data_IF_694432525795
#
_entry.id   IF_694432525795
#
_cell.length_a   1.000
_cell.length_b   1.000
_cell.length_c   1.000
_cell.angle_alpha   90.00
_cell.angle_beta   90.00
_cell.angle_gamma   90.00
#
_symmetry.space_group_name_H-M   'P 1'
#
loop_
_entity.id
_entity.type
_entity.pdbx_description
1 polymer ?
#
# COMPACT_ATOMS: atom_id res chain seq x y z
N UNK A 1 16.94 10.61 -54.01
CA UNK A 1 15.23 10.64 -53.68
C UNK A 1 15.66 10.31 -51.99
N UNK A 2 15.46 11.10 -51.13
CA UNK A 2 15.45 10.68 -49.83
C UNK A 2 14.47 10.38 -49.48
N UNK A 3 15.16 9.24 -48.75
CA UNK A 3 14.07 8.10 -47.92
C UNK A 3 13.62 9.08 -46.75
N UNK A 4 12.37 9.25 -46.54
CA UNK A 4 12.08 10.26 -45.71
C UNK A 4 11.80 9.38 -44.55
N UNK A 5 13.00 9.90 -42.89
CA UNK A 5 13.11 9.00 -41.82
C UNK A 5 11.81 8.96 -41.27
N UNK A 6 11.28 7.76 -41.50
CA UNK A 6 9.82 7.25 -40.52
C UNK A 6 10.15 7.51 -39.38
N UNK A 7 9.17 8.51 -38.48
CA UNK A 7 9.25 9.09 -37.22
C UNK A 7 8.49 8.07 -36.73
N UNK A 8 9.18 7.30 -35.55
CA UNK A 8 9.08 5.98 -35.14
C UNK A 8 7.59 6.50 -34.10
N UNK A 9 6.26 6.09 -34.47
CA UNK A 9 5.59 6.20 -33.81
C UNK A 9 5.40 5.51 -32.31
N UNK A 10 6.78 4.74 -31.56
CA UNK A 10 7.02 4.16 -30.75
C UNK A 10 6.45 4.79 -29.70
N UNK A 11 6.60 5.93 -29.36
CA UNK A 11 6.30 6.86 -27.96
C UNK A 11 4.50 6.54 -27.53
N UNK A 12 4.08 6.80 -28.85
CA UNK A 12 2.57 6.81 -29.59
C UNK A 12 2.21 5.36 -29.49
N UNK A 13 2.51 4.29 -29.62
CA UNK A 13 2.39 2.89 -29.38
C UNK A 13 2.49 2.49 -27.96
N UNK A 14 3.56 2.45 -27.50
CA UNK A 14 3.57 2.69 -25.64
C UNK A 14 2.68 3.30 -24.65
N UNK A 15 2.26 4.35 -25.13
CA UNK A 15 1.52 4.99 -24.59
C UNK A 15 -0.25 4.30 -24.66
N UNK A 16 -0.57 3.96 -25.90
CA UNK A 16 -1.55 3.25 -26.01
C UNK A 16 -1.64 1.87 -24.95
N UNK A 17 -0.22 1.38 -25.43
CA UNK A 17 -0.47 -0.29 -24.67
C UNK A 17 -0.41 -0.09 -23.12
N UNK A 18 -0.18 1.06 -22.86
CA UNK A 18 0.24 1.11 -21.12
C UNK A 18 -1.44 1.45 -21.05
N UNK A 19 -1.94 2.31 -21.67
CA UNK A 19 -3.90 2.58 -21.14
C UNK A 19 -4.01 1.44 -21.37
N UNK A 20 -4.09 0.85 -22.49
CA UNK A 20 -4.89 -1.37 -22.84
C UNK A 20 -4.47 -1.61 -21.14
N UNK A 21 -3.15 -1.83 -21.02
CA UNK A 21 -2.90 -2.81 -19.28
C UNK A 21 -3.54 -1.99 -18.46
N UNK A 22 -3.28 -0.38 -18.23
CA UNK A 22 -5.06 -0.23 -17.11
C UNK A 22 -5.63 -0.80 -17.18
N UNK A 23 -6.41 -0.58 -18.45
CA UNK A 23 -8.37 -0.94 -18.52
C UNK A 23 -8.41 -2.37 -18.81
N UNK A 24 -6.97 -3.08 -18.10
CA UNK A 24 -7.10 -5.09 -18.75
C UNK A 24 -6.24 -5.23 -17.29
N UNK A 25 -6.19 -4.63 -16.30
CA UNK A 25 -5.59 -4.95 -15.46
C UNK A 25 -4.30 -5.48 -15.15
N UNK A 26 -3.79 -5.42 -16.33
CA UNK A 26 -2.21 -6.18 -16.03
C UNK A 26 -1.22 -5.08 -15.49
N UNK A 27 -1.82 -3.99 -14.76
CA UNK A 27 -0.68 -3.21 -14.35
C UNK A 27 -0.37 -3.42 -12.47
N UNK A 28 0.50 -4.35 -12.35
CA UNK A 28 0.32 -4.75 -10.63
C UNK A 28 0.06 -3.32 -9.64
N UNK A 29 -0.60 -3.92 -8.93
CA UNK A 29 -0.44 -3.12 -7.55
C UNK A 29 1.10 -2.66 -6.96
N UNK A 30 1.57 -1.95 -6.61
CA UNK A 30 2.60 -2.49 -6.14
C UNK A 30 2.50 -1.47 -5.31
N UNK A 31 1.54 -0.54 -4.69
CA UNK A 31 0.83 0.59 -3.76
C UNK A 31 1.42 0.58 -2.18
N UNK A 32 1.41 1.59 -1.44
CA UNK A 32 1.40 1.23 -0.08
C UNK A 32 -0.31 1.31 0.12
N UNK A 33 -0.95 0.18 1.39
CA UNK A 33 -2.25 0.12 1.45
C UNK A 33 -3.08 1.73 2.04
N UNK A 34 -3.92 2.19 1.08
CA UNK A 34 -4.62 3.42 1.37
C UNK A 34 -4.83 3.57 2.93
N UNK A 35 -5.47 2.67 3.62
CA UNK A 35 -5.62 2.81 5.25
C UNK A 35 -4.16 3.19 5.72
N UNK A 36 -2.90 2.52 6.00
CA UNK A 36 -1.51 3.30 6.28
C UNK A 36 -1.17 3.96 5.82
N UNK A 37 -2.12 4.85 4.51
CA UNK A 37 -1.35 6.13 3.84
C UNK A 37 -2.38 6.81 4.70
N UNK A 38 -3.58 6.71 4.71
CA UNK A 38 -4.88 7.86 5.59
C UNK A 38 -4.12 8.03 6.95
N UNK A 39 -3.65 6.76 7.57
CA UNK A 39 -3.64 7.31 8.92
C UNK A 39 -1.85 7.58 9.83
N UNK A 40 -1.18 7.25 8.10
CA UNK A 40 0.20 7.70 8.83
C UNK A 40 0.43 9.25 8.69
N UNK A 41 -0.36 9.68 9.09
CA UNK A 41 -0.36 11.68 8.30
C UNK A 41 -0.36 12.23 9.97
N UNK A 42 0.09 13.88 9.78
CA UNK A 42 -0.47 14.51 11.32
C UNK A 42 -1.36 14.89 11.08
N UNK A 43 -2.87 14.52 9.93
CA UNK A 43 -3.82 14.61 10.33
C UNK A 43 -5.12 13.53 10.54
N UNK A 44 -3.88 12.21 10.88
CA UNK A 44 -4.73 11.09 11.24
C UNK A 44 -5.99 10.87 12.09
N UNK A 45 -5.61 11.82 13.58
CA UNK A 45 -6.70 11.91 14.49
C UNK A 45 -8.22 12.46 13.64
N UNK A 46 -7.87 13.37 12.62
CA UNK A 46 -9.46 13.87 11.89
C UNK A 46 -9.49 13.01 10.92
N UNK A 47 -8.68 12.20 10.04
CA UNK A 47 -9.04 10.93 9.61
C UNK A 47 -9.85 9.92 10.31
N UNK A 48 -9.30 9.66 11.53
CA UNK A 48 -10.19 8.64 12.16
C UNK A 48 -11.85 9.20 12.60
N UNK A 49 -11.61 10.75 13.25
CA UNK A 49 -13.17 11.47 13.48
C UNK A 49 -13.97 11.42 11.88
N UNK A 50 -13.17 11.64 10.95
CA UNK A 50 -14.26 11.48 9.95
C UNK A 50 -14.57 9.72 9.16
N UNK A 51 -13.77 9.11 9.59
CA UNK A 51 -13.87 7.58 9.25
C UNK A 51 -15.53 7.14 10.34
N UNK A 52 -14.94 7.32 11.17
CA UNK A 52 -16.18 7.08 12.38
C UNK A 52 -17.16 7.75 12.09
N UNK A 53 -17.61 8.92 11.83
CA UNK A 53 -18.49 9.79 11.59
C UNK A 53 -19.04 8.84 10.39
N UNK A 54 -18.34 8.89 9.07
CA UNK A 54 -19.25 7.96 8.03
C UNK A 54 -19.61 6.65 8.62
N UNK A 55 -19.11 5.76 9.14
CA UNK A 55 -19.84 4.60 9.51
C UNK A 55 -20.61 4.40 10.10
N UNK A 56 -20.89 5.77 11.11
CA UNK A 56 -22.28 6.05 12.14
C UNK A 56 -23.15 6.83 11.74
N UNK A 57 -22.86 7.61 10.17
CA UNK A 57 -23.97 7.85 9.68
C UNK A 57 -24.43 6.91 8.50
N UNK A 58 -23.46 6.04 8.29
CA UNK A 58 -24.01 4.24 7.33
C UNK A 58 -25.28 3.52 8.41
N UNK A 59 -24.94 3.52 9.44
CA UNK A 59 -25.59 3.15 10.68
C UNK A 59 -27.00 3.60 10.88
N UNK A 60 -26.78 5.11 10.79
CA UNK A 60 -27.87 5.60 11.18
C UNK A 60 -29.21 5.27 11.10
N UNK A 61 -29.86 4.47 10.23
CA UNK A 61 -31.33 3.55 11.54
C UNK A 61 -30.92 2.99 12.15
N UNK A 62 -30.18 2.41 12.90
CA UNK A 62 -29.53 1.28 13.81
C UNK A 62 -29.55 1.72 14.63
N UNK A 63 -28.31 2.96 14.57
CA UNK A 63 -28.26 3.73 15.65
C UNK A 63 -28.94 4.16 16.69
N UNK A 64 -29.86 4.50 15.66
CA UNK A 64 -31.55 5.10 16.22
C UNK A 64 -32.12 4.19 17.65
N UNK A 65 -31.76 3.14 16.89
CA UNK A 65 -33.39 2.44 17.66
C UNK A 65 -31.99 1.70 18.99
N UNK A 66 -30.80 1.71 18.97
CA UNK A 66 -29.83 0.95 19.68
C UNK A 66 -29.14 1.59 20.49
N UNK A 67 -28.93 2.94 20.26
CA UNK A 67 -28.14 4.19 21.05
C UNK A 67 -27.16 3.64 22.33
N UNK A 68 -27.84 2.98 23.22
CA UNK A 68 -27.31 2.93 24.63
C UNK A 68 -26.75 1.61 24.38
N UNK A 69 -27.27 0.45 23.28
CA UNK A 69 -26.35 -0.59 23.34
C UNK A 69 -25.02 -0.14 22.21
N UNK A 70 -24.91 0.45 21.73
CA UNK A 70 -23.34 1.28 21.13
C UNK A 70 -22.75 1.95 22.13
N UNK A 71 -23.39 3.22 22.66
CA UNK A 71 -22.92 3.79 23.73
C UNK A 71 -22.07 2.77 24.63
N UNK A 72 -22.71 1.79 25.26
CA UNK A 72 -21.91 0.51 26.29
C UNK A 72 -21.04 0.06 25.65
N UNK A 73 -20.78 -0.35 24.05
CA UNK A 73 -19.77 -1.25 23.51
C UNK A 73 -18.86 0.33 22.78
N UNK A 74 -18.76 1.02 22.27
CA UNK A 74 -17.71 1.88 22.65
C UNK A 74 -17.55 3.24 23.68
N UNK A 75 -17.98 2.96 25.06
CA UNK A 75 -17.81 3.04 26.05
C UNK A 75 -16.28 2.91 26.70
N UNK A 76 -15.80 2.26 26.35
CA UNK A 76 -14.53 1.14 26.37
C UNK A 76 -13.83 2.06 25.42
N UNK A 77 -13.62 2.98 24.33
CA UNK A 77 -13.14 3.52 23.08
C UNK A 77 -13.35 4.72 23.63
N UNK A 78 -14.18 5.95 24.84
CA UNK A 78 -14.44 6.70 25.31
C UNK A 78 -13.48 7.75 25.03
N UNK A 79 -12.27 7.72 25.91
CA UNK A 79 -11.01 8.20 25.88
C UNK A 79 -9.92 7.68 25.34
N UNK A 80 -9.25 7.69 24.49
CA UNK A 80 -7.75 7.30 23.94
C UNK A 80 -6.60 7.83 23.89
N UNK A 81 -5.69 7.96 24.83
CA UNK A 81 -4.81 8.91 24.23
C UNK A 81 -4.27 8.58 23.37
N UNK A 82 -3.40 9.69 22.68
CA UNK A 82 -2.35 9.61 21.81
C UNK A 82 -2.53 8.41 20.61
N UNK A 83 -4.36 8.66 19.82
CA UNK A 83 -5.02 8.48 18.97
C UNK A 83 -4.48 9.10 17.36
N UNK A 84 -3.47 8.82 17.24
CA UNK A 84 -2.38 9.30 16.52
C UNK A 84 -1.56 7.65 15.41
N UNK A 85 -1.80 8.09 14.42
CA UNK A 85 -0.75 7.02 13.79
C UNK A 85 -1.42 5.49 13.56
N UNK A 86 -0.87 4.66 14.11
CA UNK A 86 -1.35 3.17 14.29
C UNK A 86 -2.35 2.97 15.09
N UNK A 87 -2.46 4.02 16.13
CA UNK A 87 -3.25 4.09 17.38
C UNK A 87 -4.95 4.27 16.31
N UNK A 88 -4.58 5.54 15.62
CA UNK A 88 -5.88 5.92 14.87
C UNK A 88 -6.00 5.08 14.12
N UNK A 89 -5.56 3.90 13.71
CA UNK A 89 -5.62 2.92 12.57
C UNK A 89 -6.93 1.69 13.60
N UNK A 90 -5.79 1.85 14.43
CA UNK A 90 -6.68 0.47 15.37
C UNK A 90 -7.93 0.99 15.80
N UNK A 91 -8.10 1.99 16.33
CA UNK A 91 -9.47 2.67 16.57
C UNK A 91 -10.26 2.57 15.23
N UNK A 92 -10.15 3.13 14.40
CA UNK A 92 -11.02 2.85 13.42
C UNK A 92 -11.54 1.58 12.76
N UNK A 93 -10.32 0.28 13.05
CA UNK A 93 -10.77 -0.77 12.73
C UNK A 93 -11.64 -1.37 13.87
N UNK A 94 -11.51 -1.21 15.34
CA UNK A 94 -12.06 -1.48 16.15
C UNK A 94 -13.97 -1.16 16.53
N UNK A 95 -13.98 0.33 16.19
CA UNK A 95 -15.06 0.49 15.33
C UNK A 95 -15.96 0.24 14.25
N UNK A 96 -15.52 -0.37 13.81
CA UNK A 96 -16.10 -0.62 12.55
C UNK A 96 -16.07 -2.03 13.02
N UNK A 97 -15.27 -2.99 13.84
CA UNK A 97 -15.95 -4.59 14.02
C UNK A 97 -17.39 -4.11 14.91
N UNK A 98 -17.40 -3.60 15.69
CA UNK A 98 -18.42 -3.22 16.33
C UNK A 98 -19.67 -3.00 15.67
N UNK A 99 -19.11 -2.36 14.87
CA UNK A 99 -20.85 -1.60 13.79
C UNK A 99 -21.01 -2.52 13.16
N UNK A 100 -20.04 -3.59 12.73
CA UNK A 100 -20.51 -4.52 11.58
C UNK A 100 -21.11 -5.73 12.42
N UNK A 101 -20.57 -5.88 13.75
CA UNK A 101 -21.25 -6.97 14.47
C UNK A 101 -22.41 -6.91 15.27
N UNK A 102 -22.93 -5.45 15.32
CA UNK A 102 -24.15 -5.24 15.87
C UNK A 102 -25.34 -4.86 14.49
N UNK A 103 -24.84 -3.82 13.66
CA UNK A 103 -25.46 -3.96 12.73
C UNK A 103 -25.89 -4.85 11.87
N UNK A 104 -25.24 -5.63 11.06
CA UNK A 104 -25.11 -6.65 10.38
C UNK A 104 -24.71 -8.03 10.79
N UNK A 105 -26.16 -8.98 11.03
CA UNK A 105 -25.93 -10.12 10.89
C UNK A 105 -26.20 -10.80 9.65
N UNK A 106 -25.26 -10.15 8.97
CA UNK A 106 -25.13 -10.42 7.55
C UNK A 106 -23.91 -10.08 6.98
N UNK A 107 -23.41 -11.58 5.87
CA UNK A 107 -22.83 -11.87 4.92
C UNK A 107 -22.36 -11.19 4.16
N UNK A 108 -21.72 -9.84 4.21
CA UNK A 108 -21.63 -8.85 3.48
C UNK A 108 -20.02 -8.59 3.26
N UNK A 109 -19.29 -8.77 1.97
CA UNK A 109 -18.49 -9.13 2.20
C UNK A 109 -17.20 -7.37 1.86
N UNK A 110 -17.81 -6.15 2.36
CA UNK A 110 -16.73 -5.11 1.90
C UNK A 110 -16.90 -4.32 2.95
N UNK A 111 -16.79 -4.18 3.89
CA UNK A 111 -16.04 -3.86 5.58
C UNK A 111 -14.56 -3.61 5.47
N UNK A 112 -13.78 -2.68 6.03
CA UNK A 112 -12.59 -3.00 7.08
C UNK A 112 -11.95 -3.99 7.46
N UNK A 113 -12.75 -5.02 7.50
CA UNK A 113 -12.05 -6.72 8.10
C UNK A 113 -11.35 -6.71 6.33
N UNK A 114 -11.74 -6.67 5.45
CA UNK A 114 -10.71 -6.19 4.07
C UNK A 114 -9.53 -5.46 4.44
N UNK A 115 -9.73 -4.16 4.97
CA UNK A 115 -8.13 -3.78 5.52
C UNK A 115 -6.94 -4.53 5.89
N UNK A 116 -7.37 -5.63 7.38
CA UNK A 116 -6.47 -6.55 7.23
C UNK A 116 -6.41 -7.59 5.92
N UNK A 117 -7.61 -7.94 5.72
CA UNK A 117 -7.45 -8.73 4.21
C UNK A 117 -6.59 -8.57 3.36
N UNK A 118 -6.54 -6.81 3.05
CA UNK A 118 -6.27 -6.07 1.54
C UNK A 118 -4.74 -5.77 1.62
N UNK A 119 -4.15 -5.65 3.17
CA UNK A 119 -2.95 -5.27 3.33
C UNK A 119 -1.97 -6.92 4.26
N UNK A 120 -3.01 -7.47 4.33
CA UNK A 120 -2.49 -9.27 5.67
C UNK A 120 -3.75 -10.34 5.04
N UNK A 121 -3.58 -10.84 3.83
CA UNK A 121 -4.09 -11.55 3.76
C UNK A 121 -3.51 -12.21 2.22
N UNK A 122 -3.45 -11.42 1.42
CA UNK A 122 -3.05 -11.99 0.00
C UNK A 122 -2.03 -12.95 0.51
N UNK A 123 -1.19 -13.17 1.05
CA UNK A 123 -0.07 -14.15 1.65
C UNK A 123 -0.72 -14.93 2.93
N UNK A 124 -1.09 -16.15 2.89
CA UNK A 124 -1.46 -16.91 4.01
C UNK A 124 -0.15 -17.71 4.84
N UNK A 125 0.88 -17.11 4.20
CA UNK A 125 2.08 -17.61 5.28
C UNK A 125 3.22 -16.59 5.45
N UNK A 126 3.35 -15.40 5.00
CA UNK A 126 4.24 -14.31 5.68
C UNK A 126 4.12 -13.73 6.76
N UNK A 127 5.34 -13.75 7.03
CA UNK A 127 6.25 -13.27 8.70
C UNK A 127 5.89 -12.05 8.66
N UNK A 128 6.36 -11.23 7.81
CA UNK A 128 6.03 -9.98 7.73
C UNK A 128 4.33 -9.61 8.22
N UNK A 129 3.32 -10.53 7.46
CA UNK A 129 2.16 -10.33 7.71
C UNK A 129 1.73 -10.73 9.02
N UNK A 130 2.14 -11.50 9.80
CA UNK A 130 2.10 -12.16 10.77
C UNK A 130 2.55 -11.34 11.83
N UNK A 131 3.42 -10.64 11.83
CA UNK A 131 3.95 -9.82 12.85
C UNK A 131 3.21 -9.00 12.98
N UNK A 132 3.07 -7.93 11.94
CA UNK A 132 2.19 -6.96 12.02
C UNK A 132 0.61 -7.16 12.41
N UNK A 133 -0.16 -7.71 12.11
CA UNK A 133 -1.45 -8.40 12.43
C UNK A 133 -1.04 -8.65 14.40
N UNK A 134 -0.11 -9.33 14.81
CA UNK A 134 -0.32 -9.51 15.92
C UNK A 134 0.33 -8.13 16.79
N UNK A 135 0.87 -6.90 15.73
CA UNK A 135 0.90 -5.88 16.65
C UNK A 135 -0.34 -4.99 16.83
N UNK A 136 -1.21 -5.26 15.65
CA UNK A 136 -2.42 -4.44 15.72
C UNK A 136 -3.50 -5.02 16.82
N UNK A 137 -3.05 -6.69 17.01
CA UNK A 137 -3.76 -7.08 17.73
C UNK A 137 -3.22 -6.78 19.50
N UNK A 138 -2.01 -6.75 19.92
CA UNK A 138 -1.79 -6.44 21.30
C UNK A 138 -2.15 -4.70 21.26
N UNK A 139 -1.54 -3.93 20.43
CA UNK A 139 -2.12 -2.79 20.81
C UNK A 139 -3.54 -2.37 20.98
N UNK A 140 -4.34 -2.68 20.21
CA UNK A 140 -5.51 -2.86 20.39
C UNK A 140 -5.95 -3.47 22.13
N UNK A 141 -5.68 -4.58 22.39
CA UNK A 141 -5.39 -5.22 23.98
C UNK A 141 -4.88 -4.08 25.03
N UNK A 142 -4.07 -3.34 24.73
CA UNK A 142 -2.92 -2.35 25.88
C UNK A 142 -3.46 -0.82 25.43
N UNK A 143 -4.58 -0.70 24.74
CA UNK A 143 -4.77 1.18 24.25
C UNK A 143 -4.41 1.54 25.78
N UNK A 144 -4.79 1.26 26.65
CA UNK A 144 -5.33 1.89 28.20
C UNK A 144 -3.77 1.79 28.67
N UNK A 145 -2.97 1.11 28.21
CA UNK A 145 -1.64 0.91 29.08
C UNK A 145 -0.06 0.94 28.27
N UNK A 146 0.14 2.49 28.29
CA UNK A 146 1.32 2.69 27.51
C UNK A 146 2.43 1.95 27.71
N UNK A 147 2.92 1.50 29.09
CA UNK A 147 4.07 0.74 29.11
C UNK A 147 3.65 -0.78 28.50
N UNK A 148 2.87 -1.07 28.94
CA UNK A 148 2.45 -2.86 27.47
C UNK A 148 2.83 -2.73 26.48
N UNK A 149 2.05 -1.08 26.07
CA UNK A 149 1.96 -1.01 24.36
C UNK A 149 3.65 -0.52 23.79
N UNK A 150 4.36 -0.42 25.14
CA UNK A 150 5.89 0.10 24.37
C UNK A 150 6.40 -1.37 24.39
N UNK A 151 6.51 -2.19 25.50
CA UNK A 151 6.66 -3.12 25.54
C UNK A 151 7.25 -4.64 23.91
N UNK A 152 5.48 -4.16 23.73
CA UNK A 152 5.15 -5.23 22.94
C UNK A 152 5.75 -4.19 21.58
N UNK A 153 5.66 -2.99 21.15
CA UNK A 153 6.28 -2.52 20.43
C UNK A 153 7.48 -2.68 19.56
N UNK A 154 8.18 -2.39 21.26
CA UNK A 154 9.54 -2.87 20.84
C UNK A 154 10.20 -4.43 20.50
N UNK A 155 9.50 -5.68 20.83
CA UNK A 155 9.68 -6.91 20.51
C UNK A 155 8.81 -6.84 19.37
N UNK A 156 8.13 -6.44 18.81
CA UNK A 156 7.59 -6.76 17.58
C UNK A 156 8.07 -5.84 16.13
N UNK A 157 8.48 -4.70 16.77
CA UNK A 157 9.57 -3.79 15.42
C UNK A 157 10.90 -4.96 15.62
N UNK A 158 11.40 -5.53 16.11
CA UNK A 158 12.90 -6.22 15.84
C UNK A 158 12.16 -7.29 15.04
N UNK A 159 11.05 -8.08 15.39
CA UNK A 159 10.63 -9.26 14.58
C UNK A 159 10.44 -8.63 13.19
N UNK A 160 9.61 -7.59 12.93
CA UNK A 160 9.65 -7.01 11.26
C UNK A 160 10.72 -6.56 11.16
N UNK A 161 11.39 -6.48 11.41
CA UNK A 161 12.86 -5.85 11.07
C UNK A 161 13.44 -6.80 10.18
N UNK A 162 13.59 -8.42 10.99
CA UNK A 162 13.70 -9.29 10.85
C UNK A 162 12.91 -9.96 9.65
N UNK A 163 12.07 -9.89 9.83
CA UNK A 163 11.24 -10.77 8.45
C UNK A 163 10.95 -10.10 7.29
N UNK A 164 11.17 -8.86 7.19
CA UNK A 164 11.64 -7.44 6.17
C UNK A 164 12.45 -7.83 5.22
N UNK A 165 13.45 -7.94 6.54
CA UNK A 165 15.15 -8.11 5.77
C UNK A 165 14.61 -9.80 4.98
N UNK A 166 14.90 -10.96 5.30
CA UNK A 166 14.13 -11.90 5.15
C UNK A 166 13.30 -12.05 3.25
N UNK A 167 12.04 -11.20 3.78
CA UNK A 167 11.80 -11.13 2.40
C UNK A 167 12.55 -9.90 1.14
N UNK A 168 13.24 -9.56 1.41
CA UNK A 168 14.14 -8.56 0.44
C UNK A 168 14.88 -9.42 0.03
N UNK A 169 15.51 -10.45 0.99
CA UNK A 169 16.84 -11.30 0.32
C UNK A 169 16.05 -12.66 -0.29
N UNK A 170 14.62 -12.83 -0.38
CA UNK A 170 14.69 -14.14 -1.00
C UNK A 170 13.80 -12.95 -2.33
N UNK A 171 13.31 -12.28 -2.41
CA UNK A 171 13.61 -11.48 -3.60
C UNK A 171 14.68 -11.26 -4.24
N UNK A 172 15.78 -10.60 -3.70
CA UNK A 172 17.01 -10.39 -4.50
C UNK A 172 18.05 -11.47 -4.83
N UNK A 173 17.41 -12.66 -3.97
CA UNK A 173 18.47 -13.53 -3.81
C UNK A 173 18.23 -15.22 -4.57
N UNK A 174 16.59 -15.36 -3.90
CA UNK A 174 16.20 -16.91 -4.05
C UNK A 174 15.18 -16.94 -4.94
N UNK A 175 14.91 -16.24 -5.97
CA UNK A 175 14.24 -16.47 -7.39
C UNK A 175 12.67 -15.97 -7.42
N UNK A 176 12.46 -15.23 -5.89
CA UNK A 176 11.05 -15.04 -5.20
C UNK A 176 10.89 -13.53 -5.50
N UNK A 177 11.48 -12.75 -6.50
CA UNK A 177 10.65 -11.72 -7.02
C UNK A 177 9.45 -10.90 -7.87
N UNK A 178 8.82 -10.74 -7.02
CA UNK A 178 6.87 -11.03 -7.72
C UNK A 178 6.66 -9.51 -7.02
N UNK A 179 5.08 -9.20 -8.04
CA UNK A 179 4.53 -7.85 -7.27
C UNK A 179 3.85 -7.37 -6.22
N UNK A 180 3.60 -9.15 -5.68
CA UNK A 180 2.91 -9.31 -4.39
C UNK A 180 3.79 -8.94 -3.44
N UNK A 181 4.95 -9.82 -3.55
CA UNK A 181 6.76 -9.80 -2.40
C UNK A 181 6.97 -8.75 -2.67
N UNK A 182 6.98 -7.81 -3.86
CA UNK A 182 7.53 -6.43 -3.58
C UNK A 182 6.36 -5.19 -2.75
N UNK A 183 4.83 -5.67 -3.18
CA UNK A 183 3.66 -4.84 -2.06
C UNK A 183 3.54 -5.75 -0.96
N UNK A 184 3.98 -6.54 -0.05
CA UNK A 184 4.42 -6.93 1.11
C UNK A 184 5.42 -5.99 1.51
N UNK A 185 6.66 -6.18 0.76
CA UNK A 185 7.92 -5.07 1.47
C UNK A 185 7.61 -3.85 1.80
N UNK A 186 6.92 -3.63 0.82
CA UNK A 186 6.81 -1.93 0.54
C UNK A 186 5.80 -1.47 2.18
N UNK A 187 4.76 -2.40 2.18
CA UNK A 187 3.70 -2.28 3.41
C UNK A 187 4.31 -2.19 4.62
N UNK A 188 5.20 -3.32 4.88
CA UNK A 188 6.02 -3.39 5.91
C UNK A 188 6.90 -2.73 6.45
N UNK A 189 7.72 -1.94 5.74
CA UNK A 189 8.84 -0.97 5.21
C UNK A 189 8.09 0.35 5.93
N UNK A 190 6.53 0.40 5.66
CA UNK A 190 5.64 1.76 5.81
C UNK A 190 5.26 1.33 7.27
N UNK A 191 5.24 0.52 7.63
CA UNK A 191 4.48 0.24 8.97
C UNK A 191 4.82 -0.07 9.68
N UNK A 192 6.40 -0.90 9.74
CA UNK A 192 7.55 -0.44 10.34
C UNK A 192 8.08 0.79 10.98
N UNK A 193 8.22 1.84 9.83
CA UNK A 193 8.24 3.23 10.05
C UNK A 193 7.40 3.62 11.13
N UNK A 194 6.22 3.50 11.19
CA UNK A 194 5.24 4.07 11.82
C UNK A 194 5.50 3.24 13.24
N UNK A 195 5.57 2.13 13.24
CA UNK A 195 5.71 1.31 14.21
C UNK A 195 6.81 2.24 15.52
N UNK A 196 8.23 2.97 14.40
CA UNK A 196 9.64 3.46 15.49
C UNK A 196 8.57 4.82 15.75
N UNK A 197 7.86 5.58 15.29
CA UNK A 197 7.42 6.59 15.60
C UNK A 197 6.87 6.20 16.50
N UNK A 198 5.50 5.27 16.68
CA UNK A 198 4.91 5.30 17.89
C UNK A 198 5.55 4.87 18.85
N UNK A 199 7.10 3.84 18.89
CA UNK A 199 7.67 3.83 20.05
C UNK A 199 8.19 4.90 20.65
N UNK A 200 8.78 6.07 19.22
CA UNK A 200 9.17 7.15 19.88
C UNK A 200 8.23 8.15 20.91
N UNK A 201 6.70 8.17 20.53
CA UNK A 201 5.71 8.83 21.08
C UNK A 201 5.72 8.13 22.48
N UNK A 202 5.73 7.16 22.75
CA UNK A 202 5.32 6.29 24.01
C UNK A 202 6.73 6.83 24.90
N UNK A 203 8.11 6.62 24.20
CA UNK A 203 9.15 7.35 25.34
C UNK A 203 9.07 8.42 25.74
N UNK A 204 8.67 9.53 24.43
CA UNK A 204 8.71 11.21 24.68
C UNK A 204 7.52 11.39 26.28
N UNK A 205 6.79 10.66 26.31
CA UNK A 205 5.97 10.54 27.04
C UNK A 205 5.94 10.27 28.86
N UNK A 206 7.03 9.56 28.40
CA UNK A 206 7.42 9.12 29.92
C UNK A 206 8.85 9.89 30.32
N UNK A 207 9.68 10.87 29.61
CA UNK A 207 10.79 11.34 30.09
C UNK A 207 10.40 12.74 30.52
N UNK A 208 11.39 13.51 31.40
CA UNK A 208 11.62 14.93 31.60
C UNK A 208 12.40 15.39 30.09
N UNK A 209 13.83 14.28 29.97
CA UNK A 209 14.64 14.95 28.73
C UNK A 209 13.98 14.90 27.62
N UNK A 210 13.40 16.05 27.34
CA UNK A 210 12.45 15.64 26.24
C UNK A 210 13.55 16.18 24.35
N UNK A 211 14.30 16.70 24.89
CA UNK A 211 14.69 17.54 23.71
C UNK A 211 15.96 16.46 22.99
N UNK A 212 16.78 16.19 23.97
CA UNK A 212 17.98 15.10 23.65
C UNK A 212 17.37 13.67 23.04
N UNK A 213 16.67 13.08 23.59
CA UNK A 213 15.75 11.98 23.61
C UNK A 213 15.01 12.35 22.02
N UNK A 214 14.48 13.32 21.67
CA UNK A 214 13.91 13.56 20.61
C UNK A 214 14.58 13.16 19.31
N UNK A 215 15.92 13.91 19.68
CA UNK A 215 17.20 14.12 18.45
C UNK A 215 17.29 12.64 18.39
N UNK A 216 17.62 11.78 19.27
CA UNK A 216 17.68 10.51 19.14
C UNK A 216 17.18 9.77 18.57
N UNK A 217 15.75 9.58 19.01
CA UNK A 217 14.72 9.12 17.90
C UNK A 217 14.59 9.29 16.48
N UNK A 218 14.82 10.57 16.45
CA UNK A 218 14.66 11.29 14.87
C UNK A 218 15.54 10.59 14.52
N UNK A 219 17.01 10.65 14.65
CA UNK A 219 17.90 10.17 14.03
C UNK A 219 18.20 8.97 13.70
N UNK A 220 17.18 7.97 14.99
CA UNK A 220 17.28 6.45 14.09
C UNK A 220 16.21 6.28 13.53
N UNK A 221 14.95 6.80 13.43
CA UNK A 221 14.08 6.25 12.24
C UNK A 221 14.49 6.96 11.05
N UNK A 222 15.42 8.46 10.92
CA UNK A 222 15.83 8.83 9.59
C UNK A 222 16.36 7.78 8.82
N UNK A 223 17.85 7.16 10.33
CA UNK A 223 18.44 5.80 9.33
C UNK A 223 17.75 4.89 8.91
N UNK A 224 16.51 4.47 9.54
CA UNK A 224 15.67 3.18 9.33
C UNK A 224 15.38 3.55 7.62
N UNK A 225 14.88 4.49 7.89
CA UNK A 225 13.88 5.11 6.65
C UNK A 225 14.89 5.49 5.61
N UNK A 226 15.91 6.12 5.56
CA UNK A 226 17.16 5.96 4.66
C UNK A 226 17.78 4.61 4.11
N UNK A 227 17.83 3.47 4.98
CA UNK A 227 17.77 1.94 4.53
C UNK A 227 16.36 1.45 3.55
N UNK A 228 15.58 2.35 4.18
CA UNK A 228 14.38 1.65 3.10
C UNK A 228 14.19 2.28 1.48
N UNK A 229 14.45 3.54 1.54
CA UNK A 229 14.78 4.26 0.62
C UNK A 229 15.50 3.85 -0.44
N UNK A 230 17.15 3.30 0.05
CA UNK A 230 18.27 2.32 -0.82
C UNK A 230 17.44 1.40 -0.96
N UNK A 231 17.20 0.38 -0.08
CA UNK A 231 16.55 -0.71 -0.06
C UNK A 231 15.18 -0.93 -1.03
N UNK A 232 14.37 0.11 -1.43
CA UNK A 232 13.44 -0.03 -2.17
C UNK A 232 14.05 0.16 -3.72
N UNK A 233 14.76 1.32 -3.95
CA UNK A 233 15.71 1.40 -4.94
C UNK A 233 16.25 -0.02 -5.68
N UNK A 234 16.80 -0.30 -4.96
CA UNK A 234 17.45 -1.94 -5.62
C UNK A 234 16.66 -3.04 -5.57
N UNK A 235 15.09 -2.67 -5.23
CA UNK A 235 14.28 -3.66 -5.41
C UNK A 235 13.50 -3.21 -6.53
N UNK A 236 13.23 -2.11 -6.64
CA UNK A 236 12.49 -1.57 -8.17
C UNK A 236 13.60 -1.88 -8.96
N UNK A 237 14.55 -1.70 -9.18
CA UNK A 237 15.75 -1.90 -10.04
C UNK A 237 15.50 -3.76 -10.34
N UNK A 238 15.75 -4.61 -9.63
CA UNK A 238 15.60 -6.29 -10.02
C UNK A 238 13.80 -6.10 -10.24
N UNK A 239 13.14 -5.88 -10.23
CA UNK A 239 11.74 -5.86 -10.00
C UNK A 239 11.54 -5.75 -11.50
N UNK A 240 12.07 -4.44 -12.35
CA UNK A 240 12.00 -4.04 -13.68
C UNK A 240 13.14 -5.67 -14.61
N UNK A 241 13.98 -5.60 -14.01
CA UNK A 241 14.69 -6.83 -14.93
C UNK A 241 13.65 -7.92 -14.97
N UNK A 242 12.87 -8.23 -13.55
CA UNK A 242 12.11 -9.63 -13.68
C UNK A 242 10.65 -9.43 -14.60
N UNK A 243 10.12 -7.97 -14.53
CA UNK A 243 9.26 -7.47 -15.60
C UNK A 243 9.30 -7.20 -17.17
N UNK A 244 10.99 -7.34 -17.23
CA UNK A 244 11.01 -7.59 -19.09
C UNK A 244 11.48 -9.10 -19.07
N UNK A 245 11.44 -9.81 -18.04
CA UNK A 245 11.14 -11.14 -18.57
C UNK A 245 9.97 -12.08 -18.70
N UNK A 246 8.90 -11.51 -17.42
CA UNK A 246 7.65 -11.60 -17.62
C UNK A 246 6.56 -10.99 -18.83
N UNK A 247 7.21 -9.98 -19.17
CA UNK A 247 6.33 -9.35 -20.12
C UNK A 247 6.66 -9.14 -20.83
N UNK A 248 5.78 -9.68 -22.13
CA UNK A 248 5.52 -9.65 -23.62
C UNK A 248 4.71 -9.48 -24.38
N UNK A 249 5.36 -8.78 -25.74
CA UNK A 249 4.10 -7.16 -26.57
C UNK A 249 4.52 -8.92 -28.14
N UNK A 250 3.76 -9.95 -27.70
CA UNK A 250 3.51 -10.36 -29.26
C UNK A 250 2.31 -10.02 -30.27
N UNK A 251 3.01 -10.07 -31.27
CA UNK A 251 2.75 -10.15 -32.73
C UNK A 251 1.68 -11.28 -33.10
N UNK A 252 0.53 -10.61 -33.52
CA UNK A 252 -0.49 -11.66 -33.96
C UNK A 252 -0.88 -11.51 -36.04
N UNK A 253 -0.19 -12.34 -36.48
CA UNK A 253 -0.17 -12.17 -37.88
C UNK A 253 -1.46 -13.14 -37.98
N UNK A 254 -2.93 -12.69 -38.26
CA UNK A 254 -3.94 -13.29 -39.13
C UNK A 254 -3.78 -14.13 -40.14
N UNK A 255 -3.41 -15.40 -40.25
CA UNK A 255 -2.64 -16.46 -41.39
C UNK A 255 -3.96 -16.36 -42.27
N UNK A 256 -4.84 -16.14 -42.02
CA UNK A 256 -6.13 -16.04 -42.97
C UNK A 256 -6.36 -14.65 -43.64
N UNK A 257 -6.04 -13.78 -43.38
CA UNK A 257 -6.40 -12.85 -44.00
C UNK A 257 -4.68 -12.33 -45.36
N UNK A 258 -3.54 -13.32 -45.03
CA UNK A 258 -2.51 -13.37 -45.87
C UNK A 258 -2.80 -14.71 -47.43
N UNK A 259 -3.98 -14.76 -47.32
CA UNK A 259 -4.53 -15.65 -48.56
C UNK A 259 -5.65 -15.05 -49.55
N UNK A 260 -6.71 -13.78 -48.36
CA UNK A 260 -7.80 -13.26 -49.14
C UNK A 260 -7.64 -11.82 -49.91
N UNK A 261 -6.71 -10.76 -49.59
CA UNK A 261 -6.67 -9.88 -50.20
C UNK A 261 -5.19 -9.60 -50.87
N UNK A 262 -5.50 -8.81 -52.03
CA UNK A 262 -4.90 -8.76 -53.16
C UNK A 262 -3.72 -7.84 -52.88
N UNK A 263 -3.99 -6.75 -52.20
CA UNK A 263 -3.31 -6.18 -51.35
C UNK A 263 -3.60 -6.16 -49.58
N UNK A 264 -2.17 -6.60 -49.08
CA UNK A 264 -2.46 -6.59 -47.60
C UNK A 264 -2.42 -5.39 -47.02
N UNK A 265 -3.48 -4.83 -46.35
CA UNK A 265 -3.64 -3.84 -45.22
C UNK A 265 -2.83 -5.09 -43.74
N UNK A 266 -1.46 -5.10 -43.73
CA UNK A 266 -0.94 -5.42 -42.71
C UNK A 266 -1.54 -5.03 -41.42
N UNK A 267 -2.24 -6.04 -41.01
CA UNK A 267 -3.13 -5.76 -39.78
C UNK A 267 -2.14 -5.92 -38.52
N UNK A 268 -1.49 -4.38 -38.05
CA UNK A 268 -0.36 -5.10 -36.95
C UNK A 268 -0.92 -5.07 -35.98
N UNK A 269 -1.61 -5.98 -35.38
CA UNK A 269 -1.93 -6.63 -34.15
C UNK A 269 -1.09 -7.11 -33.20
N UNK A 270 -0.85 -6.40 -31.90
CA UNK A 270 -0.50 -6.64 -30.91
C UNK A 270 -0.95 -6.89 -29.71
N UNK A 271 -0.26 -7.82 -28.66
CA UNK A 271 -1.04 -8.64 -27.91
C UNK A 271 -0.04 -8.54 -26.63
N UNK A 272 -0.05 -7.39 -25.89
CA UNK A 272 0.24 -7.77 -24.34
C UNK A 272 0.32 -8.60 -23.29
N UNK A 273 1.12 -9.54 -22.92
CA UNK A 273 0.68 -10.82 -22.37
C UNK A 273 1.70 -10.63 -21.00
N UNK A 274 1.16 -10.75 -19.68
CA UNK A 274 2.03 -10.90 -18.48
C UNK A 274 2.14 -12.18 -17.89
N UNK A 275 3.05 -12.59 -17.49
CA UNK A 275 3.22 -14.24 -17.13
C UNK A 275 3.26 -14.46 -15.89
N UNK A 276 3.39 -13.32 -14.77
CA UNK A 276 3.02 -13.26 -13.62
C UNK A 276 1.92 -13.67 -13.32
N UNK A 277 0.96 -13.29 -13.71
CA UNK A 277 -0.68 -12.99 -13.78
C UNK A 277 -1.13 -14.03 -14.53
N UNK A 278 -0.86 -14.44 -15.68
CA UNK A 278 -1.54 -15.36 -16.61
C UNK A 278 -2.35 -14.46 -17.84
N UNK A 279 -2.14 -13.33 -17.33
CA UNK A 279 -3.46 -12.76 -18.48
C UNK A 279 -2.84 -11.59 -19.25
N UNK A 280 -3.66 -11.60 -20.99
CA UNK A 280 -3.36 -10.81 -21.54
C UNK A 280 -4.26 -9.71 -21.82
N UNK A 281 -3.96 -8.87 -22.89
CA UNK A 281 -4.81 -7.60 -23.08
C UNK A 281 -5.44 -7.86 -24.12
N UNK A 282 -6.51 -7.07 -24.95
CA UNK A 282 -7.46 -7.24 -26.13
C UNK A 282 -5.88 -7.27 -26.93
N UNK A 283 -6.52 -7.33 -28.50
CA UNK A 283 -5.64 -6.57 -29.68
C UNK A 283 -5.78 -5.55 -29.88
N UNK A 284 -4.42 -4.73 -29.71
CA UNK A 284 -4.29 -3.25 -30.32
C UNK A 284 -4.09 -3.23 -31.83
N UNK A 285 -4.74 -2.69 -32.06
CA UNK A 285 -4.08 -2.49 -33.80
C UNK A 285 -3.37 -0.77 -34.07
N UNK A 286 -2.17 -1.24 -34.48
CA UNK A 286 -1.34 0.30 -34.64
C UNK A 286 -0.53 -0.16 -35.99
N UNK A 287 -0.41 0.43 -36.81
CA UNK A 287 0.30 0.58 -38.30
C UNK A 287 1.55 1.04 -37.71
N UNK A 288 2.62 0.79 -38.46
CA UNK A 288 3.94 1.11 -38.62
C UNK A 288 4.94 0.96 -37.33
N UNK A 289 5.15 0.10 -36.79
CA UNK A 289 6.22 0.14 -35.22
C UNK A 289 7.18 -1.00 -35.59
N UNK A 290 8.16 -0.58 -35.35
CA UNK A 290 9.70 -1.73 -35.29
C UNK A 290 9.50 -2.40 -34.13
N UNK A 291 9.52 -3.99 -34.10
CA UNK A 291 8.95 -5.15 -33.30
C UNK A 291 10.27 -5.72 -32.54
N UNK A 292 11.53 -4.87 -32.99
CA UNK A 292 12.79 -5.32 -32.28
C UNK A 292 12.98 -4.45 -30.92
N UNK A 293 12.73 -5.17 -29.78
CA UNK A 293 12.80 -4.97 -28.53
C UNK A 293 11.74 -4.41 -28.00
N UNK A 294 10.62 -4.56 -28.84
CA UNK A 294 9.35 -3.88 -27.98
C UNK A 294 8.89 -4.14 -26.66
N UNK A 295 9.09 -5.47 -26.02
CA UNK A 295 8.76 -5.85 -24.83
C UNK A 295 9.51 -5.41 -23.88
N UNK A 296 10.62 -5.14 -23.88
CA UNK A 296 11.33 -4.51 -22.95
C UNK A 296 11.50 -3.31 -23.03
N UNK A 297 11.52 -1.99 -24.21
CA UNK A 297 10.89 -0.39 -24.30
C UNK A 297 9.61 -0.41 -23.88
N UNK A 298 8.22 -1.50 -23.79
CA UNK A 298 7.28 -1.28 -23.01
C UNK A 298 7.33 -1.38 -21.54
N UNK A 299 8.41 -2.24 -21.05
CA UNK A 299 8.58 -2.44 -19.39
C UNK A 299 9.59 -1.27 -18.79
N UNK A 300 10.49 -0.48 -19.99
CA UNK A 300 10.90 0.95 -19.39
C UNK A 300 10.24 2.15 -19.60
N UNK A 301 9.19 2.16 -20.67
CA UNK A 301 8.17 2.91 -20.50
C UNK A 301 7.24 3.10 -19.38
N UNK A 302 6.46 1.73 -19.16
CA UNK A 302 6.05 1.40 -18.29
C UNK A 302 6.61 2.54 -16.68
N UNK A 303 7.72 1.34 -16.56
CA UNK A 303 8.18 2.15 -15.70
C UNK A 303 8.30 3.68 -15.07
N UNK A 304 8.75 4.30 -16.31
CA UNK A 304 9.13 5.67 -16.05
C UNK A 304 7.74 6.37 -16.06
N UNK A 305 6.25 5.87 -16.22
CA UNK A 305 5.03 6.38 -16.32
C UNK A 305 4.31 5.59 -15.08
N UNK A 306 4.44 4.91 -14.58
CA UNK A 306 3.87 4.23 -12.78
C UNK A 306 3.65 4.98 -11.89
N UNK A 307 2.44 5.97 -12.12
CA UNK A 307 1.94 6.75 -11.09
C UNK A 307 2.50 6.17 -9.20
N UNK A 308 1.94 4.84 -9.01
CA UNK A 308 2.09 4.14 -8.19
C UNK A 308 3.56 4.16 -7.62
N UNK A 309 4.92 4.15 -8.66
CA UNK A 309 5.70 3.77 -8.39
C UNK A 309 6.71 5.08 -7.76
N UNK A 310 6.21 6.37 -8.50
CA UNK A 310 6.40 7.65 -8.05
C UNK A 310 5.60 8.00 -6.35
N UNK A 311 4.37 7.76 -6.30
CA UNK A 311 3.48 7.87 -5.32
C UNK A 311 4.69 7.06 -4.02
N UNK A 312 5.11 5.73 -4.62
CA UNK A 312 5.35 5.16 -3.53
C UNK A 312 7.18 5.76 -2.78
N UNK A 313 7.83 6.06 -3.76
CA UNK A 313 8.89 6.87 -3.41
C UNK A 313 8.52 8.18 -2.92
N UNK A 314 7.55 9.08 -3.41
CA UNK A 314 7.37 10.23 -2.84
C UNK A 314 6.93 10.35 -1.25
N UNK A 315 5.44 9.24 -0.68
CA UNK A 315 5.37 8.41 0.57
C UNK A 315 7.15 8.90 1.72
N UNK A 316 7.88 7.87 1.21
CA UNK A 316 9.18 7.85 2.09
C UNK A 316 10.06 9.13 2.09
N UNK A 317 10.06 9.85 0.90
CA UNK A 317 10.61 11.41 1.14
C UNK A 317 9.74 12.30 1.55
N UNK A 318 8.47 12.31 2.14
CA UNK A 318 7.30 13.17 2.47
C UNK A 318 7.44 12.72 4.08
N UNK A 319 7.38 11.55 4.39
CA UNK A 319 7.76 11.16 5.92
C UNK A 319 8.89 11.59 6.40
N UNK A 320 10.47 11.76 5.81
CA UNK A 320 11.50 11.93 6.20
C UNK A 320 11.16 13.57 6.83
N UNK A 321 10.55 14.34 6.30
CA UNK A 321 9.84 15.65 6.34
C UNK A 321 9.39 16.29 7.79
N UNK A 322 8.67 15.10 7.99
CA UNK A 322 7.42 15.10 9.30
C UNK A 322 7.90 14.80 10.26
N UNK A 323 8.88 13.45 10.36
CA UNK A 323 9.03 12.58 11.57
C UNK A 323 8.99 13.64 12.88
N UNK A 324 9.70 14.34 13.13
CA UNK A 324 9.73 15.42 14.03
C UNK A 324 8.03 15.38 14.72
N UNK A 325 7.27 16.16 14.51
CA UNK A 325 6.05 16.54 13.98
C UNK A 325 5.22 15.39 14.72
N UNK A 326 5.73 14.77 13.87
CA UNK A 326 4.85 12.93 13.99
C UNK A 326 4.94 12.49 15.41
N UNK A 327 6.55 12.33 15.64
CA UNK A 327 6.77 12.00 17.31
C UNK A 327 6.06 12.92 18.58
N UNK A 328 5.87 14.22 17.64
CA UNK A 328 5.45 15.42 18.90
C UNK A 328 3.96 14.90 18.88
N UNK A 329 3.49 14.65 18.16
CA UNK A 329 1.74 14.49 18.00
C UNK A 329 1.10 13.96 19.06
N UNK A 330 0.48 13.82 19.78
CA UNK A 330 -0.03 13.51 20.96
C UNK A 330 -1.68 13.51 20.81
N UNK A 331 -2.55 13.91 19.91
CA UNK A 331 -3.68 14.05 19.66
C UNK A 331 -4.83 12.97 20.68
N UNK A 332 -5.80 13.43 21.60
CA UNK A 332 -7.01 12.62 22.50
C UNK A 332 -7.68 12.39 21.35
N UNK A 333 -8.39 11.27 21.08
CA UNK A 333 -9.81 10.58 20.65
C UNK A 333 -10.90 10.83 21.34
N UNK A 334 -12.13 11.83 21.39
CA UNK A 334 -13.39 11.60 22.03
C UNK A 334 -14.54 11.06 21.34
N UNK A 335 -14.57 9.68 21.53
CA UNK A 335 -16.30 9.35 20.77
C UNK A 335 -17.01 10.18 21.04
N UNK A 336 -17.27 11.36 22.12
CA UNK A 336 -18.34 12.21 21.61
C UNK A 336 -18.56 13.50 20.86
N UNK A 337 -17.08 13.43 20.30
CA UNK A 337 -17.00 14.50 18.96
C UNK A 337 -17.58 13.90 17.64
N UNK A 338 -17.66 12.01 17.76
CA UNK A 338 -18.31 11.76 16.57
C UNK A 338 -19.57 11.15 16.52
N UNK A 339 -20.56 10.65 17.55
CA UNK A 339 -21.35 10.67 17.77
C UNK A 339 -22.89 11.95 17.61
N UNK A 340 -23.84 11.31 16.94
CA UNK A 340 -24.46 12.05 16.04
C UNK A 340 -25.93 12.45 17.42
N UNK A 341 -25.63 13.82 17.42
CA UNK A 341 -26.51 14.86 18.61
C UNK A 341 -27.55 14.65 18.31
#
# INVERSE_FOLDING_TARGET
MAIAGSISDRPAFLRHMLGLAKSSDLIPDVSIDGSLVKYSGLDSTSELENSITEMLKDAHSWLKENRDSVLSALSALSNVPNSVGLCAMVLSIAVELIISTEVEKKENKDSTSDMMRRVFSEEKASGVRDTMEEYMKRLRMYLHEPTLVLEETQRLEKQLSEQLTRLKNSMLHDNQMSSRSLKHWTNGAAFHLQMLIHEARLKMQSTTEQEAQLQGHQAHIITALECYQSQLEKLLMEYKTYKKSTISVTYLMPWYMALVLSDPILLHLFVLKDEEFDRRSPALYFPNVSRTGLSENYVDYMFDNWAQLKELKQYFSDLKGKIKDLILQNDEFKIQKVLPV
#
